data_IF_168526593634
#
_entry.id   IF_168526593634
#
_cell.length_a   1.000
_cell.length_b   1.000
_cell.length_c   1.000
_cell.angle_alpha   90.00
_cell.angle_beta   90.00
_cell.angle_gamma   90.00
#
_symmetry.space_group_name_H-M   'P 1'
#
loop_
_entity.id
_entity.type
_entity.pdbx_description
1 polymer ?
#
# COMPACT_ATOMS: atom_id res chain seq x y z
N UNK A 1 16.32 -0.84 21.04
CA UNK A 1 15.78 -1.26 19.73
C UNK A 1 14.79 -0.89 18.81
N UNK A 2 15.09 -1.17 17.63
CA UNK A 2 13.63 -0.14 16.67
C UNK A 2 12.63 -0.70 17.04
N UNK A 3 11.26 -0.57 17.03
CA UNK A 3 10.14 -1.06 17.25
C UNK A 3 9.23 -2.14 16.51
N UNK A 4 10.19 -2.10 15.13
CA UNK A 4 9.82 -3.16 14.49
C UNK A 4 11.28 -3.74 14.33
N UNK A 5 11.31 -5.55 13.65
CA UNK A 5 12.34 -5.99 13.09
C UNK A 5 12.38 -5.44 11.57
N UNK A 6 11.52 -5.02 10.62
CA UNK A 6 11.89 -4.13 9.51
C UNK A 6 12.43 -3.16 9.27
N UNK A 7 12.88 -2.09 10.26
CA UNK A 7 13.53 -1.19 10.67
C UNK A 7 15.26 -1.74 11.37
N UNK A 8 15.06 -2.85 12.03
CA UNK A 8 16.48 -2.93 13.48
C UNK A 8 17.43 -2.93 12.23
N UNK A 9 18.65 -2.76 13.08
CA UNK A 9 20.02 -2.57 12.09
C UNK A 9 20.49 -4.28 11.80
N UNK A 10 19.88 -4.89 12.90
CA UNK A 10 21.01 -6.53 12.67
C UNK A 10 19.52 -7.47 12.42
N UNK A 11 18.69 -7.10 12.27
CA UNK A 11 17.15 -8.23 11.75
C UNK A 11 16.59 -7.40 10.39
N UNK A 12 16.70 -5.98 9.93
CA UNK A 12 15.97 -6.00 8.64
C UNK A 12 16.25 -6.81 7.42
N UNK A 13 17.81 -7.72 7.51
CA UNK A 13 17.94 -8.64 6.25
C UNK A 13 17.41 -9.91 6.18
N UNK A 14 17.05 -10.33 7.63
CA UNK A 14 16.07 -11.46 8.23
C UNK A 14 14.31 -10.99 7.91
N UNK A 15 14.14 -10.04 8.07
CA UNK A 15 12.56 -9.33 7.75
C UNK A 15 13.18 -8.45 6.56
N UNK A 16 13.18 -8.80 5.32
CA UNK A 16 13.48 -7.97 4.33
C UNK A 16 12.33 -7.66 3.68
N UNK A 17 11.37 -6.59 3.59
CA UNK A 17 10.22 -6.49 2.92
C UNK A 17 10.68 -6.51 1.18
N UNK A 18 11.79 -6.19 1.02
CA UNK A 18 11.67 -6.02 -0.90
C UNK A 18 11.83 -4.59 -0.89
N UNK A 19 10.83 -4.06 -1.99
CA UNK A 19 11.35 -2.72 -2.93
C UNK A 19 9.72 -2.19 -1.72
N UNK A 20 8.66 -2.97 -1.54
CA UNK A 20 7.76 -2.19 -0.66
C UNK A 20 8.60 -1.46 0.62
N UNK A 21 9.69 -1.75 0.95
CA UNK A 21 9.67 -1.29 2.31
C UNK A 21 9.84 0.29 1.84
N UNK A 22 9.85 0.66 0.97
CA UNK A 22 10.06 1.87 -0.07
C UNK A 22 8.59 2.65 0.51
N UNK A 23 7.81 1.90 0.17
CA UNK A 23 6.47 2.51 -0.09
C UNK A 23 6.10 2.81 1.22
N UNK A 24 6.17 2.92 2.31
CA UNK A 24 6.06 2.79 3.57
C UNK A 24 6.97 3.71 5.03
N UNK A 25 8.15 4.18 3.66
CA UNK A 25 8.87 5.35 5.00
C UNK A 25 8.08 6.69 4.64
N UNK A 26 8.14 7.67 5.53
CA UNK A 26 8.16 8.43 6.04
C UNK A 26 7.94 9.30 4.56
N UNK A 27 9.58 9.23 3.84
CA UNK A 27 9.59 10.43 2.77
C UNK A 27 8.75 10.08 1.63
N UNK A 28 8.64 8.71 1.44
CA UNK A 28 6.98 8.05 0.66
C UNK A 28 6.04 8.71 0.69
N UNK A 29 5.59 8.60 2.10
CA UNK A 29 4.23 9.71 2.55
C UNK A 29 4.22 10.95 2.30
N UNK A 30 5.11 11.61 2.63
CA UNK A 30 5.39 13.27 2.64
C UNK A 30 5.70 13.49 0.87
N UNK A 31 5.68 12.37 -0.04
CA UNK A 31 6.04 12.80 -1.79
C UNK A 31 4.86 12.12 -1.96
N UNK A 32 4.10 11.63 -1.59
CA UNK A 32 2.71 11.30 -2.22
C UNK A 32 1.41 12.37 -2.05
N UNK A 33 1.89 12.79 -0.65
CA UNK A 33 1.09 14.00 -0.41
C UNK A 33 1.38 15.54 -1.14
N UNK A 34 2.95 15.54 -1.39
CA UNK A 34 2.90 16.47 -2.51
C UNK A 34 2.60 16.22 -3.90
N UNK A 35 2.38 15.53 -3.64
CA UNK A 35 1.53 14.60 -5.41
C UNK A 35 0.25 15.02 -5.51
N UNK A 36 -0.71 14.62 -4.43
CA UNK A 36 -2.22 15.24 -4.39
C UNK A 36 -2.02 16.63 -3.95
N UNK A 37 -1.24 17.39 -3.02
CA UNK A 37 -1.81 19.00 -2.87
C UNK A 37 -1.37 19.23 -4.36
N UNK A 38 -0.47 19.08 -5.00
CA UNK A 38 -0.14 19.93 -6.44
C UNK A 38 -0.98 19.11 -7.82
N UNK A 39 -1.30 18.44 -7.39
CA UNK A 39 -2.48 17.49 -8.54
C UNK A 39 -3.96 18.48 -8.36
N UNK A 40 -4.21 18.49 -6.93
CA UNK A 40 -5.49 19.11 -6.09
C UNK A 40 -5.65 20.46 -6.78
N UNK A 41 -4.72 21.60 -6.67
CA UNK A 41 -4.20 22.86 -7.02
C UNK A 41 -4.64 22.92 -8.25
N UNK A 42 -3.70 21.80 -9.40
CA UNK A 42 -3.95 21.73 -10.51
C UNK A 42 -5.18 21.78 -11.15
N UNK A 43 -5.92 20.65 -10.45
CA UNK A 43 -7.75 20.45 -11.35
C UNK A 43 -8.55 21.32 -10.75
N UNK A 44 -8.19 22.30 -9.70
CA UNK A 44 -9.03 23.48 -8.65
C UNK A 44 -9.05 24.29 -9.41
N UNK A 45 -7.59 24.66 -10.21
CA UNK A 45 -7.09 25.62 -11.22
C UNK A 45 -8.19 25.88 -12.53
N UNK A 46 -7.94 24.52 -13.10
CA UNK A 46 -8.73 24.25 -14.47
C UNK A 46 -9.80 24.21 -14.01
N UNK A 47 -10.95 24.24 -12.93
CA UNK A 47 -12.25 24.14 -12.55
C UNK A 47 -12.89 26.11 -12.09
N UNK A 48 -11.60 26.68 -11.80
CA UNK A 48 -11.82 28.36 -11.35
C UNK A 48 -11.80 28.51 -10.14
N UNK A 49 -11.77 27.05 -8.59
CA UNK A 49 -11.91 27.77 -8.32
C UNK A 49 -10.73 28.31 -7.57
N UNK A 50 -9.62 28.41 -7.46
CA UNK A 50 -8.18 28.94 -7.39
C UNK A 50 -7.79 29.87 -8.45
N UNK A 51 -6.84 30.87 -8.38
CA UNK A 51 -6.61 31.34 -9.48
C UNK A 51 -5.66 30.63 -10.50
N UNK A 52 -5.63 30.52 -11.57
CA UNK A 52 -4.97 29.49 -12.53
C UNK A 52 -3.52 29.83 -12.21
N UNK A 53 -2.98 31.06 -12.25
CA UNK A 53 -1.32 31.19 -11.90
C UNK A 53 -1.34 30.55 -10.07
N UNK A 54 -1.78 31.01 -9.88
CA UNK A 54 -1.58 29.92 -8.16
C UNK A 54 -1.09 28.52 -8.46
N UNK A 55 -2.20 27.84 -9.23
CA UNK A 55 -2.72 26.64 -9.62
C UNK A 55 -1.47 25.94 -10.12
N UNK A 56 -0.53 26.87 -10.93
CA UNK A 56 0.58 26.45 -12.31
C UNK A 56 1.43 26.33 -11.01
N UNK A 57 1.36 27.28 -10.02
CA UNK A 57 2.60 27.90 -8.89
C UNK A 57 2.71 26.54 -8.02
N UNK A 58 1.36 26.24 -7.20
CA UNK A 58 1.67 25.53 -6.86
C UNK A 58 2.26 23.92 -7.23
N UNK A 59 1.51 23.67 -8.39
CA UNK A 59 1.36 22.24 -8.85
C UNK A 59 3.06 22.35 -8.97
N UNK A 60 3.83 23.08 -9.34
CA UNK A 60 5.29 23.19 -10.34
C UNK A 60 6.21 22.81 -8.75
N UNK A 61 5.80 23.79 -7.61
CA UNK A 61 6.66 24.23 -6.23
C UNK A 61 6.23 22.32 -5.39
N UNK A 62 4.91 21.78 -5.90
CA UNK A 62 4.98 20.39 -5.38
C UNK A 62 6.20 19.45 -6.37
N UNK A 63 6.69 19.53 -7.20
CA UNK A 63 7.42 18.76 -8.00
C UNK A 63 8.48 19.04 -7.47
N UNK A 64 9.39 20.49 -6.92
CA UNK A 64 10.06 20.53 -6.82
C UNK A 64 10.88 20.74 -5.53
N UNK A 65 9.88 20.69 -4.73
CA UNK A 65 9.78 21.48 -2.84
C UNK A 65 10.13 19.77 -2.24
N UNK A 66 11.10 19.46 -1.75
CA UNK A 66 11.65 18.82 -0.55
C UNK A 66 11.18 19.05 1.04
N UNK A 67 10.68 18.50 1.59
CA UNK A 67 9.63 18.49 3.00
C UNK A 67 10.72 17.47 3.99
N UNK A 68 11.45 18.08 4.97
CA UNK A 68 11.88 16.76 5.77
C UNK A 68 10.66 16.36 7.01
N UNK A 69 10.20 14.85 6.83
CA UNK A 69 9.56 14.75 7.57
C UNK A 69 9.61 14.90 9.19
N UNK A 70 11.08 14.43 9.22
CA UNK A 70 11.34 14.43 10.84
C UNK A 70 10.88 16.42 11.36
N UNK A 71 11.21 17.18 10.72
CA UNK A 71 10.37 18.72 10.80
C UNK A 71 9.08 18.66 11.05
N UNK A 72 7.87 17.38 10.35
CA UNK A 72 6.43 17.80 10.90
C UNK A 72 6.50 17.51 12.30
N UNK A 73 7.27 16.29 12.70
CA UNK A 73 6.69 15.48 14.37
C UNK A 73 5.68 16.52 15.33
N UNK A 74 6.53 17.59 15.50
CA UNK A 74 6.07 18.25 16.71
C UNK A 74 4.69 18.45 16.13
N UNK A 75 4.31 18.87 15.27
CA UNK A 75 2.76 19.40 15.06
C UNK A 75 2.19 18.40 14.60
N UNK A 76 2.66 17.58 13.81
CA UNK A 76 1.68 15.70 14.11
C UNK A 76 1.42 15.27 15.47
N UNK A 77 1.97 15.49 16.39
CA UNK A 77 1.72 15.23 17.65
C UNK A 77 0.37 15.72 17.99
N UNK A 78 0.55 16.84 17.99
CA UNK A 78 -0.50 18.11 18.25
C UNK A 78 -2.14 17.43 17.68
N UNK A 79 -1.72 18.27 15.76
CA UNK A 79 -3.00 17.51 15.37
C UNK A 79 -3.54 16.15 14.67
N UNK A 80 -2.85 14.97 15.50
CA UNK A 80 -2.93 14.25 15.25
C UNK A 80 -2.84 13.28 13.37
N UNK A 81 -2.63 14.33 12.67
CA UNK A 81 -1.99 13.62 11.51
C UNK A 81 -1.37 14.92 10.81
N UNK A 82 -0.43 14.39 10.02
CA UNK A 82 0.42 14.99 9.34
C UNK A 82 0.54 15.81 8.37
N UNK A 83 -0.75 15.57 7.75
CA UNK A 83 -1.10 16.55 6.42
C UNK A 83 -1.18 18.29 6.92
N UNK A 84 -1.78 18.65 7.99
CA UNK A 84 -1.79 20.18 8.49
C UNK A 84 -0.18 20.66 8.80
N UNK A 85 0.48 19.94 9.07
CA UNK A 85 1.69 20.40 9.17
C UNK A 85 2.41 20.29 8.08
N UNK A 86 2.43 19.23 7.31
CA UNK A 86 2.85 19.29 5.81
C UNK A 86 2.38 20.24 4.70
N UNK A 87 1.01 20.77 4.74
CA UNK A 87 0.74 22.08 4.02
C UNK A 87 1.15 23.18 4.58
N UNK A 88 1.01 23.62 6.32
CA UNK A 88 1.98 24.68 6.30
C UNK A 88 3.83 24.70 5.94
N UNK A 89 4.35 23.54 6.07
CA UNK A 89 6.03 23.82 5.96
C UNK A 89 5.73 23.85 3.81
N UNK A 90 4.92 23.51 3.64
CA UNK A 90 4.74 23.52 1.96
C UNK A 90 4.97 25.14 1.75
N UNK A 91 3.90 25.79 2.13
CA UNK A 91 3.51 27.20 1.76
C UNK A 91 4.51 27.89 2.84
N UNK A 92 5.16 27.45 3.66
CA UNK A 92 6.75 28.26 3.89
C UNK A 92 7.94 28.10 3.17
N UNK A 93 7.75 27.02 2.51
CA UNK A 93 9.27 26.46 1.54
C UNK A 93 8.93 27.58 0.37
N UNK A 94 7.55 27.83 -0.21
CA UNK A 94 7.17 27.75 -1.62
C UNK A 94 7.76 29.57 -1.85
N UNK A 95 7.88 30.61 -0.57
CA UNK A 95 8.02 31.84 -0.31
C UNK A 95 7.29 32.60 -1.57
N UNK A 96 6.02 32.35 -1.66
CA UNK A 96 5.12 32.91 -2.65
C UNK A 96 4.06 33.26 -2.06
N UNK A 97 3.35 34.58 -0.85
CA UNK A 97 2.78 33.82 0.24
C UNK A 97 1.50 33.89 -0.89
N UNK A 98 1.10 34.73 -2.04
CA UNK A 98 0.23 34.95 -2.70
C UNK A 98 -0.32 33.86 -3.57
N UNK A 99 0.31 33.02 -3.84
CA UNK A 99 -0.16 31.77 -4.27
C UNK A 99 -0.13 30.68 -3.43
N UNK A 100 0.61 30.66 -2.28
CA UNK A 100 0.53 29.38 -1.34
C UNK A 100 -0.82 29.69 -0.32
N UNK A 101 -1.75 30.85 0.33
CA UNK A 101 -2.65 30.92 0.43
C UNK A 101 -3.77 29.53 -0.36
N UNK A 102 -3.35 29.60 -1.67
CA UNK A 102 -4.69 28.25 -2.24
C UNK A 102 -3.99 27.21 -1.63
N UNK A 103 -3.24 26.74 -0.83
CA UNK A 103 -2.68 25.21 -0.96
C UNK A 103 -4.04 24.79 -0.13
N UNK A 104 -4.27 23.30 -0.50
CA UNK A 104 -5.16 22.83 -0.09
C UNK A 104 -6.44 23.14 0.49
N UNK A 105 -6.89 24.36 -0.35
CA UNK A 105 -8.86 25.35 -0.50
C UNK A 105 -9.53 24.32 -0.44
N UNK A 106 -10.40 23.98 0.67
CA UNK A 106 -11.95 23.39 0.25
C UNK A 106 -11.75 21.96 0.79
N UNK A 107 -10.56 21.80 0.96
CA UNK A 107 -9.97 19.74 1.19
C UNK A 107 -9.86 19.60 2.36
N UNK A 108 -9.96 18.71 3.09
CA UNK A 108 -9.84 18.52 4.66
C UNK A 108 -8.81 17.53 4.82
N UNK A 109 -7.60 17.69 5.28
CA UNK A 109 -6.10 16.98 5.25
C UNK A 109 -6.48 15.50 5.22
N UNK A 110 -7.53 14.78 5.90
CA UNK A 110 -7.72 13.61 5.90
C UNK A 110 -7.76 13.11 4.12
N UNK A 111 -8.31 13.95 3.23
CA UNK A 111 -8.88 13.28 2.19
C UNK A 111 -7.47 13.12 1.38
N UNK A 112 -6.44 14.30 2.05
CA UNK A 112 -5.12 14.20 0.98
C UNK A 112 -3.84 13.24 1.84
N UNK A 113 -4.33 12.84 2.86
CA UNK A 113 -3.61 11.52 3.81
C UNK A 113 -4.35 10.41 3.17
N UNK A 114 -5.63 10.39 3.04
CA UNK A 114 -6.15 9.14 1.97
C UNK A 114 -5.70 9.00 0.88
N UNK A 115 -5.81 9.96 -0.27
CA UNK A 115 -5.63 10.06 -1.59
C UNK A 115 -3.55 9.46 -1.70
N UNK A 116 -3.08 9.65 -0.69
CA UNK A 116 -1.74 9.75 -1.00
C UNK A 116 -1.38 8.58 -0.30
N UNK A 117 -1.86 7.85 0.79
CA UNK A 117 -1.94 6.31 1.03
C UNK A 117 -2.31 5.39 -0.03
N UNK A 118 -3.43 5.76 -1.27
CA UNK A 118 -3.92 5.24 -2.55
C UNK A 118 -2.99 4.80 -3.08
N UNK A 119 -2.33 6.47 -3.43
CA UNK A 119 -0.67 6.23 -4.41
C UNK A 119 0.26 5.43 -4.09
N UNK A 120 0.36 4.76 -2.61
CA UNK A 120 1.38 4.16 -2.35
C UNK A 120 0.73 2.75 -2.16
N UNK A 121 -0.62 2.40 -1.99
CA UNK A 121 -0.97 1.16 -2.24
C UNK A 121 -1.01 1.13 -3.43
N UNK A 122 -1.58 1.63 -4.41
CA UNK A 122 -1.58 0.86 -5.44
C UNK A 122 -0.26 0.50 -6.09
N UNK A 123 1.01 1.16 -5.92
CA UNK A 123 2.05 0.28 -6.03
C UNK A 123 2.83 -0.63 -5.57
N UNK A 124 1.93 -0.62 -4.33
CA UNK A 124 2.61 -1.85 -3.53
C UNK A 124 1.86 -3.01 -4.11
N UNK A 125 0.60 -3.23 -4.43
CA UNK A 125 -0.10 -3.93 -4.82
C UNK A 125 0.69 -4.72 -6.38
N UNK A 126 0.94 -3.94 -6.87
CA UNK A 126 1.83 -3.64 -8.21
C UNK A 126 3.09 -4.62 -8.10
N UNK A 127 3.86 -3.96 -7.59
CA UNK A 127 5.09 -4.93 -6.64
C UNK A 127 4.96 -5.97 -5.87
N UNK A 128 3.65 -6.46 -5.56
CA UNK A 128 3.15 -7.93 -5.18
C UNK A 128 3.09 -8.60 -6.21
N UNK A 129 1.83 -8.11 -7.03
CA UNK A 129 1.93 -8.95 -8.43
C UNK A 129 2.90 -9.56 -9.01
N UNK A 130 3.84 -8.73 -9.19
CA UNK A 130 5.08 -8.91 -9.72
C UNK A 130 5.36 -9.77 -9.12
N UNK A 131 6.13 -9.96 -7.47
CA UNK A 131 6.49 -10.86 -6.72
C UNK A 131 5.77 -11.95 -6.62
N UNK A 132 4.52 -11.93 -6.93
CA UNK A 132 3.71 -13.26 -6.68
C UNK A 132 3.83 -13.77 -8.51
N UNK A 133 3.60 -13.09 -9.37
CA UNK A 133 4.31 -13.63 -10.81
C UNK A 133 5.56 -14.58 -10.69
N UNK A 134 6.34 -13.93 -10.64
CA UNK A 134 7.56 -14.49 -10.45
C UNK A 134 8.07 -15.65 -9.40
N UNK A 135 7.26 -15.64 -8.39
CA UNK A 135 7.59 -16.76 -7.69
C UNK A 135 6.37 -18.24 -8.23
N UNK A 136 5.19 -17.54 -8.53
CA UNK A 136 4.44 -18.65 -9.50
C UNK A 136 5.25 -19.59 -10.33
N UNK A 137 6.09 -18.78 -11.33
CA UNK A 137 6.72 -19.04 -12.60
C UNK A 137 8.35 -20.02 -11.71
N UNK A 138 8.88 -19.64 -10.90
CA UNK A 138 9.51 -20.80 -9.70
C UNK A 138 8.90 -22.00 -9.89
N UNK A 139 7.92 -21.97 -9.04
CA UNK A 139 6.87 -23.16 -8.98
C UNK A 139 6.32 -23.91 -10.02
N UNK A 140 6.24 -23.02 -10.79
CA UNK A 140 5.71 -23.69 -12.40
C UNK A 140 7.13 -24.46 -12.94
N UNK A 141 8.40 -24.10 -12.90
CA UNK A 141 9.36 -24.48 -13.71
C UNK A 141 10.23 -25.42 -12.51
N UNK A 142 9.60 -25.27 -11.37
CA UNK A 142 10.18 -27.24 -10.35
C UNK A 142 9.25 -28.10 -10.84
N UNK A 143 8.06 -27.84 -10.61
CA UNK A 143 7.58 -28.96 -11.42
C UNK A 143 6.96 -30.05 -10.18
N UNK A 144 7.19 -29.40 -8.66
CA UNK A 144 6.91 -30.45 -7.69
C UNK A 144 5.45 -30.17 -7.45
N UNK A 145 4.98 -31.30 -7.36
CA UNK A 145 3.61 -31.77 -6.97
C UNK A 145 3.30 -31.50 -6.10
N UNK A 146 4.02 -31.66 -4.80
CA UNK A 146 3.61 -31.74 -3.62
C UNK A 146 3.52 -29.83 -3.14
N UNK A 147 4.21 -29.36 -3.36
CA UNK A 147 4.57 -27.58 -3.78
C UNK A 147 3.16 -26.84 -4.39
N UNK A 148 2.81 -27.25 -5.52
CA UNK A 148 2.06 -26.72 -6.57
C UNK A 148 0.35 -27.34 -5.80
N UNK A 149 0.23 -28.31 -5.35
CA UNK A 149 -0.68 -28.40 -4.28
C UNK A 149 -1.14 -28.06 -3.09
N UNK A 150 -0.03 -28.02 -1.72
CA UNK A 150 0.18 -27.06 -0.85
C UNK A 150 -0.27 -25.68 -1.05
N UNK A 151 0.35 -25.14 -1.93
CA UNK A 151 0.70 -23.46 -2.07
C UNK A 151 0.59 -23.13 -3.28
N UNK A 152 0.78 -23.88 -4.22
CA UNK A 152 0.80 -23.39 -6.19
C UNK A 152 -0.63 -22.73 -6.43
N UNK A 153 -1.62 -24.06 -6.55
CA UNK A 153 -2.62 -23.70 -6.86
C UNK A 153 -3.64 -22.52 -5.76
N UNK A 154 -3.16 -22.32 -4.52
CA UNK A 154 -3.73 -21.76 -3.90
C UNK A 154 -2.97 -19.83 -3.98
N UNK A 155 -1.99 -19.70 -4.16
CA UNK A 155 -1.55 -18.49 -4.77
C UNK A 155 -1.93 -18.16 -6.03
N UNK A 156 -2.10 -19.06 -7.08
CA UNK A 156 -2.34 -18.61 -8.77
C UNK A 156 -3.81 -17.73 -8.05
N UNK A 157 -4.64 -18.61 -7.34
CA UNK A 157 -5.80 -17.86 -7.12
C UNK A 157 -5.96 -16.54 -6.80
N UNK A 158 -5.26 -16.06 -5.47
CA UNK A 158 -4.72 -14.89 -5.07
C UNK A 158 -4.03 -13.78 -6.18
N UNK A 159 -3.09 -14.47 -6.80
CA UNK A 159 -2.96 -13.36 -8.22
C UNK A 159 -3.94 -12.93 -8.71
N UNK A 160 -5.05 -14.17 -9.56
CA UNK A 160 -6.13 -13.90 -10.32
C UNK A 160 -6.93 -12.76 -9.54
N UNK A 161 -7.37 -12.70 -8.04
CA UNK A 161 -8.19 -11.72 -7.27
C UNK A 161 -7.38 -10.44 -7.01
N UNK A 162 -5.77 -10.54 -6.80
CA UNK A 162 -5.13 -9.49 -7.15
C UNK A 162 -5.35 -8.58 -8.43
N UNK A 163 -5.44 -9.07 -9.50
CA UNK A 163 -5.49 -8.65 -10.71
C UNK A 163 -7.00 -7.78 -10.72
N UNK A 164 -7.99 -8.65 -10.33
CA UNK A 164 -9.33 -8.27 -9.71
C UNK A 164 -9.44 -6.96 -9.20
N UNK A 165 -8.70 -6.83 -8.19
CA UNK A 165 -8.55 -5.94 -6.88
C UNK A 165 -7.74 -4.65 -7.63
N UNK A 166 -6.84 -4.89 -8.57
CA UNK A 166 -6.03 -3.49 -8.87
C UNK A 166 -6.99 -3.15 -10.60
N UNK A 167 -7.68 -4.10 -11.20
CA UNK A 167 -8.39 -3.66 -12.02
C UNK A 167 -9.97 -2.42 -11.37
N UNK A 168 -10.47 -2.97 -10.63
CA UNK A 168 -11.26 -2.26 -9.62
C UNK A 168 -10.72 -0.87 -9.30
N UNK A 169 -9.43 -0.96 -9.39
CA UNK A 169 -8.60 0.33 -9.11
C UNK A 169 -8.90 0.53 -7.60
N UNK A 170 -8.42 1.86 -6.91
CA UNK A 170 -7.95 2.52 -5.60
C UNK A 170 -8.75 4.07 -5.60
N UNK A 171 -10.16 4.14 -4.54
CA UNK A 171 -10.62 4.85 -4.76
C UNK A 171 -9.82 6.67 -4.31
N UNK A 172 -10.23 7.32 -5.21
CA UNK A 172 -10.41 8.66 -4.66
C UNK A 172 -10.61 9.41 -3.22
N UNK A 173 -10.45 9.84 -2.12
CA UNK A 173 -10.99 10.66 -1.41
C UNK A 173 -10.84 12.39 -1.64
N UNK A 174 -12.46 12.60 -1.43
CA UNK A 174 -12.39 14.12 -1.38
C UNK A 174 -13.98 14.55 -1.31
N UNK A 175 -13.45 15.11 -0.24
CA UNK A 175 -15.01 16.31 0.58
C UNK A 175 -14.63 17.23 0.24
N UNK A 176 -15.49 18.11 -0.31
CA UNK A 176 -15.22 19.61 -1.04
C UNK A 176 -15.81 20.13 0.28
N UNK A 177 -15.78 21.19 1.38
CA UNK A 177 -16.18 22.22 2.01
C UNK A 177 -17.08 23.32 1.58
N UNK A 178 -18.36 23.56 1.76
CA UNK A 178 -19.00 24.75 1.38
C UNK A 178 -19.20 24.33 -0.88
N UNK A 179 -18.96 23.64 -1.25
CA UNK A 179 -19.17 23.27 -2.92
C UNK A 179 -20.77 23.61 -3.13
N UNK A 180 -20.75 24.29 -4.18
CA UNK A 180 -22.19 24.35 -4.41
C UNK A 180 -22.53 22.61 -5.15
N UNK A 181 -23.64 22.65 -5.52
CA UNK A 181 -24.25 21.41 -6.37
C UNK A 181 -23.29 21.53 -7.64
N UNK A 182 -22.42 20.76 -7.69
CA UNK A 182 -21.02 20.30 -8.77
C UNK A 182 -20.08 20.44 -8.45
N UNK A 183 -19.31 19.36 -6.84
CA UNK A 183 -18.49 19.24 -6.47
C UNK A 183 -18.02 18.00 -7.66
N UNK A 184 -19.05 17.05 -8.01
CA UNK A 184 -18.96 16.10 -9.03
C UNK A 184 -17.48 16.20 -10.22
N UNK A 185 -17.59 17.43 -11.21
CA UNK A 185 -16.57 17.26 -11.86
C UNK A 185 -15.22 17.39 -11.43
N UNK A 186 -14.96 17.88 -10.31
CA UNK A 186 -13.80 17.95 -9.85
C UNK A 186 -13.19 16.72 -9.15
N UNK A 187 -13.93 15.92 -8.74
CA UNK A 187 -13.73 14.90 -8.23
C UNK A 187 -13.27 13.51 -9.34
N UNK A 188 -14.18 13.66 -10.53
CA UNK A 188 -13.56 13.05 -11.43
C UNK A 188 -11.87 13.81 -12.28
N UNK A 189 -12.32 15.22 -12.44
CA UNK A 189 -10.99 15.49 -12.53
C UNK A 189 -9.50 14.73 -11.58
N UNK A 190 -9.63 14.93 -10.66
CA UNK A 190 -8.62 14.44 -9.47
C UNK A 190 -8.80 12.95 -9.68
N UNK A 191 -9.83 11.93 -9.28
CA UNK A 191 -9.72 10.88 -10.26
C UNK A 191 -8.67 10.60 -10.96
N UNK A 192 -9.20 10.93 -12.04
CA UNK A 192 -8.66 11.34 -13.19
C UNK A 192 -6.50 11.64 -13.73
N UNK A 193 -6.87 12.25 -12.88
CA UNK A 193 -5.20 13.18 -12.72
C UNK A 193 -4.40 12.50 -11.76
N UNK A 194 -4.72 11.64 -10.49
CA UNK A 194 -4.11 10.67 -9.81
C UNK A 194 -4.06 9.81 -10.02
N UNK A 195 -5.08 8.86 -11.34
CA UNK A 195 -5.25 8.08 -11.88
C UNK A 195 -5.70 6.85 -10.78
N UNK A 196 -6.81 7.30 -9.89
CA UNK A 196 -7.85 6.74 -8.87
C UNK A 196 -9.00 6.83 -9.63
N UNK A 197 -9.94 5.94 -8.60
CA UNK A 197 -11.38 5.42 -9.21
C UNK A 197 -12.22 6.02 -8.19
N UNK A 198 -13.58 7.35 -8.73
CA UNK A 198 -14.72 7.42 -8.04
C UNK A 198 -15.26 6.36 -6.96
N UNK A 199 -15.07 6.36 -6.15
CA UNK A 199 -15.71 5.15 -5.13
C UNK A 199 -17.16 5.14 -5.34
N UNK A 200 -17.95 3.67 -5.87
CA UNK A 200 -19.64 3.94 -5.90
C UNK A 200 -19.99 4.46 -5.04
N UNK A 201 -19.61 4.06 -3.51
CA UNK A 201 -20.15 4.22 -2.03
C UNK A 201 -19.50 4.18 -0.84
N UNK A 202 -19.22 4.86 0.15
CA UNK A 202 -18.99 4.94 1.32
C UNK A 202 -16.90 5.18 1.63
N UNK A 203 -16.74 5.10 0.71
CA UNK A 203 -15.29 5.44 1.09
C UNK A 203 -14.99 7.52 0.74
N UNK A 204 -14.51 7.63 2.22
CA UNK A 204 -12.94 7.54 3.28
C UNK A 204 -14.20 6.32 4.18
N UNK A 205 -15.51 7.05 4.23
CA UNK A 205 -16.42 6.82 5.44
C UNK A 205 -16.12 4.73 6.22
N UNK A 206 -16.43 4.38 5.40
CA UNK A 206 -16.29 3.03 5.81
C UNK A 206 -14.93 1.87 5.45
N UNK A 207 -13.29 2.68 5.26
CA UNK A 207 -12.33 1.97 4.96
C UNK A 207 -12.34 0.60 4.58
N UNK A 208 -13.60 -0.10 4.03
CA UNK A 208 -13.57 -0.94 2.82
C UNK A 208 -12.29 -1.70 2.10
N UNK A 209 -12.13 -0.39 0.94
CA UNK A 209 -10.98 -0.80 0.38
C UNK A 209 -9.50 -1.16 1.40
N UNK A 210 -9.39 -0.57 2.60
CA UNK A 210 -8.30 -0.73 2.95
C UNK A 210 -8.49 -2.30 4.13
N UNK A 211 -9.55 -2.76 4.32
CA UNK A 211 -10.09 -3.65 4.81
C UNK A 211 -9.66 -5.24 4.06
N UNK A 212 -10.46 -4.53 2.79
CA UNK A 212 -10.11 -5.94 1.49
C UNK A 212 -8.42 -5.82 1.32
N UNK A 213 -7.68 -4.84 1.15
CA UNK A 213 -6.18 -5.01 1.02
C UNK A 213 -5.45 -5.52 2.07
N UNK A 214 -5.65 -4.93 2.81
CA UNK A 214 -5.40 -5.73 4.38
C UNK A 214 -5.72 -7.20 4.45
N UNK A 215 -6.42 -7.58 4.64
CA UNK A 215 -7.52 -9.24 4.49
C UNK A 215 -6.75 -9.82 3.50
N UNK A 216 -6.58 -8.99 1.62
CA UNK A 216 -6.17 -10.02 0.46
C UNK A 216 -4.55 -10.20 1.09
N UNK A 217 -4.16 -9.14 1.46
CA UNK A 217 -2.27 -9.54 2.12
C UNK A 217 -2.07 -10.81 3.23
N UNK A 218 -3.52 -10.73 4.01
CA UNK A 218 -2.88 -11.51 5.25
C UNK A 218 -3.14 -12.82 4.52
N UNK A 219 -4.69 -13.10 3.46
CA UNK A 219 -4.32 -14.37 2.99
C UNK A 219 -3.13 -14.81 2.27
N UNK A 220 -2.46 -14.13 1.33
CA UNK A 220 -1.26 -14.24 0.91
C UNK A 220 -0.34 -14.78 1.77
N UNK A 221 0.33 -14.20 2.63
CA UNK A 221 0.87 -14.76 4.41
C UNK A 221 0.75 -15.88 4.60
N UNK A 222 -0.55 -15.94 4.76
CA UNK A 222 -1.47 -17.29 5.65
C UNK A 222 -0.86 -18.74 4.34
N UNK A 223 -1.08 -18.57 3.19
CA UNK A 223 -0.44 -19.55 2.30
C UNK A 223 1.04 -19.49 2.00
N UNK A 224 1.50 -18.58 1.74
CA UNK A 224 3.00 -18.69 2.13
C UNK A 224 3.60 -19.43 2.95
N UNK A 225 3.37 -19.31 4.21
CA UNK A 225 3.21 -19.86 5.80
C UNK A 225 2.94 -21.66 5.81
N UNK A 226 2.23 -21.77 4.38
CA UNK A 226 1.40 -23.74 4.35
C UNK A 226 2.79 -24.14 4.35
N UNK A 227 4.19 -24.15 3.71
CA UNK A 227 5.33 -25.21 3.65
C UNK A 227 6.31 -24.66 4.91
N UNK A 228 5.84 -23.64 6.01
CA UNK A 228 6.56 -23.56 7.31
C UNK A 228 5.03 -24.50 8.23
N UNK A 229 3.99 -24.45 8.41
CA UNK A 229 3.20 -25.54 9.44
C UNK A 229 3.61 -26.72 9.32
N UNK A 230 4.30 -27.85 7.99
CA UNK A 230 3.96 -28.85 8.33
C UNK A 230 5.30 -29.62 8.67
N UNK A 231 6.55 -29.17 9.13
CA UNK A 231 7.75 -29.22 9.51
C UNK A 231 7.72 -29.87 11.30
N UNK A 232 8.30 -31.01 11.32
CA UNK A 232 8.98 -31.35 12.37
C UNK A 232 9.55 -30.76 13.34
N UNK A 233 9.56 -30.15 14.62
CA UNK A 233 10.01 -29.49 15.26
C UNK A 233 11.67 -29.31 15.52
N UNK A 234 12.13 -29.97 14.47
CA UNK A 234 13.64 -29.74 14.88
C UNK A 234 14.66 -29.66 13.98
N UNK A 235 14.14 -29.13 12.75
CA UNK A 235 15.20 -28.47 11.41
C UNK A 235 13.95 -27.74 10.27
N UNK A 236 13.61 -27.10 10.88
CA UNK A 236 12.49 -26.39 10.42
C UNK A 236 13.07 -25.16 8.96
N UNK A 237 14.23 -25.22 9.44
CA UNK A 237 15.08 -23.88 8.36
C UNK A 237 14.10 -22.59 8.70
N UNK A 238 15.21 -21.26 8.73
CA UNK A 238 15.16 -19.91 8.88
C UNK A 238 13.56 -19.43 8.33
N UNK A 239 13.55 -19.87 7.12
CA UNK A 239 12.40 -19.28 5.92
C UNK A 239 11.20 -19.90 6.26
N UNK A 240 11.11 -21.17 6.63
CA UNK A 240 9.89 -21.81 6.54
C UNK A 240 9.84 -20.74 8.79
N UNK A 241 10.28 -20.98 9.22
CA UNK A 241 10.02 -21.07 10.80
C UNK A 241 9.72 -18.49 11.01
N UNK A 242 10.28 -18.16 10.01
CA UNK A 242 10.34 -16.76 9.39
C UNK A 242 8.71 -16.39 8.68
N UNK A 243 8.15 -17.62 8.13
CA UNK A 243 6.97 -17.27 7.50
C UNK A 243 5.68 -17.54 8.72
N UNK A 244 6.01 -18.65 8.99
CA UNK A 244 4.83 -19.03 10.05
C UNK A 244 4.72 -17.80 11.24
N UNK A 245 5.88 -16.83 11.30
CA UNK A 245 5.94 -16.07 12.50
C UNK A 245 5.48 -14.62 11.61
N UNK A 246 5.45 -14.67 10.22
CA UNK A 246 5.03 -13.04 9.81
C UNK A 246 3.68 -13.37 9.80
N UNK A 247 2.92 -14.86 9.28
CA UNK A 247 1.57 -15.29 9.83
C UNK A 247 0.94 -14.86 10.58
N UNK A 248 0.73 -15.37 11.78
CA UNK A 248 1.06 -14.68 12.98
C UNK A 248 0.71 -13.64 13.43
N UNK A 249 1.77 -12.62 12.73
CA UNK A 249 1.75 -11.30 13.42
C UNK A 249 0.75 -10.97 12.36
N UNK A 250 0.60 -10.97 11.05
CA UNK A 250 -0.30 -10.70 10.23
C UNK A 250 -1.34 -10.12 10.76
N UNK A 251 -2.05 -11.89 10.91
CA UNK A 251 -3.09 -12.35 11.39
C UNK A 251 -3.59 -11.27 12.52
N UNK A 252 -2.58 -11.29 13.88
CA UNK A 252 -3.07 -10.28 15.06
C UNK A 252 -3.64 -8.98 14.40
N UNK A 253 -2.70 -8.58 13.84
CA UNK A 253 -2.41 -6.77 13.19
C UNK A 253 -4.00 -6.89 12.50
N UNK A 254 -4.37 -7.59 11.63
CA UNK A 254 -6.01 -8.14 10.82
C UNK A 254 -6.65 -7.97 12.29
N UNK A 255 -6.78 -8.53 12.74
CA UNK A 255 -7.64 -8.81 13.76
C UNK A 255 -8.10 -7.76 14.28
N UNK A 256 -6.82 -6.64 14.64
CA UNK A 256 -6.85 -5.77 15.55
C UNK A 256 -7.15 -4.44 14.33
N UNK A 257 -6.88 -4.12 12.97
CA UNK A 257 -7.65 -3.11 12.07
C UNK A 257 -9.10 -3.63 11.81
N UNK A 258 -9.30 -5.03 12.33
CA UNK A 258 -11.36 -5.21 11.86
C UNK A 258 -12.13 -5.13 13.00
N UNK A 259 -11.54 -5.02 14.16
CA UNK A 259 -12.12 -4.94 15.74
C UNK A 259 -12.51 -3.20 16.00
N UNK A 260 -11.15 -2.36 15.22
CA UNK A 260 -11.76 -0.88 15.30
C UNK A 260 -13.10 -0.22 14.55
N UNK A 261 -13.49 1.16 15.49
CA UNK A 261 -14.54 1.76 14.81
C UNK A 261 -14.18 2.66 14.59
N UNK A 262 -15.37 3.37 13.49
CA UNK A 262 -15.20 4.95 13.23
C UNK A 262 -14.47 5.90 14.14
N UNK A 263 -13.91 7.25 13.32
CA UNK A 263 -12.57 8.04 13.82
C UNK A 263 -11.38 8.15 14.21
N UNK A 264 -11.03 8.93 15.14
CA UNK A 264 -9.84 8.88 14.85
C UNK A 264 -9.00 7.44 15.01
N UNK A 265 -9.62 6.86 16.60
CA UNK A 265 -8.90 5.36 16.91
C UNK A 265 -8.85 4.64 15.46
N UNK A 266 -9.71 4.60 14.76
CA UNK A 266 -9.56 3.57 13.46
C UNK A 266 -8.42 4.28 12.42
N UNK A 267 -8.22 5.47 12.54
CA UNK A 267 -7.47 5.98 11.48
C UNK A 267 -5.99 5.50 12.43
N UNK A 268 -5.63 6.00 13.56
CA UNK A 268 -4.59 5.63 14.30
C UNK A 268 -4.57 3.77 14.12
N UNK A 269 -5.12 3.14 14.22
CA UNK A 269 -5.07 1.63 14.19
C UNK A 269 -5.13 1.24 12.97
N UNK A 270 -5.13 1.83 11.66
CA UNK A 270 -4.91 1.68 10.51
C UNK A 270 -3.24 1.98 9.99
N UNK A 271 -2.86 3.10 10.48
CA UNK A 271 -1.43 3.53 10.61
C UNK A 271 -0.67 2.94 11.53
N UNK A 272 -0.74 1.57 12.39
CA UNK A 272 0.08 0.50 13.58
C UNK A 272 0.02 -0.86 12.72
N UNK A 273 -1.03 -0.98 12.32
CA UNK A 273 -1.40 -1.85 11.55
C UNK A 273 -1.06 -2.24 10.08
N UNK A 274 -1.97 -1.41 9.17
CA UNK A 274 -1.98 -1.83 7.60
C UNK A 274 -0.23 -1.81 6.92
N UNK A 275 0.80 -0.80 7.66
CA UNK A 275 2.19 -0.62 7.11
C UNK A 275 2.80 -2.28 7.34
N UNK A 276 2.50 -2.13 8.52
CA UNK A 276 3.16 -3.85 8.76
C UNK A 276 2.54 -4.65 8.60
N UNK A 277 1.37 -4.95 7.50
CA UNK A 277 0.50 -6.32 7.01
C UNK A 277 1.51 -6.03 5.74
N UNK A 278 1.67 -5.09 5.17
CA UNK A 278 1.96 -5.06 3.90
C UNK A 278 3.57 -5.34 4.21
N UNK A 279 4.29 -5.12 5.01
CA UNK A 279 5.76 -5.08 5.38
C UNK A 279 6.18 -6.45 5.59
N UNK A 280 5.27 -7.47 6.07
CA UNK A 280 5.24 -8.68 6.39
C UNK A 280 4.93 -9.42 4.93
N UNK A 281 4.01 -9.08 4.47
CA UNK A 281 3.87 -9.90 2.79
C UNK A 281 4.60 -9.44 1.72
N UNK A 282 5.38 -8.18 1.96
CA UNK A 282 6.83 -7.97 0.89
C UNK A 282 7.74 -9.58 1.58
N UNK A 283 8.14 -9.68 3.24
CA UNK A 283 8.86 -9.98 3.23
C UNK A 283 8.71 -11.30 3.48
N UNK A 284 7.36 -11.79 3.36
CA UNK A 284 6.89 -13.31 3.33
C UNK A 284 7.22 -13.52 1.97
N UNK A 285 6.91 -13.38 0.89
CA UNK A 285 7.49 -12.75 -0.66
C UNK A 285 8.85 -13.13 -0.72
N UNK A 286 9.45 -12.67 -0.20
CA UNK A 286 10.85 -12.56 -0.33
C UNK A 286 11.65 -14.30 0.31
N UNK A 287 11.35 -14.79 1.53
CA UNK A 287 11.22 -16.01 2.22
C UNK A 287 10.69 -17.20 1.44
N UNK A 288 9.44 -16.72 0.77
CA UNK A 288 8.81 -17.80 -0.26
C UNK A 288 10.04 -18.06 -1.37
N UNK A 289 10.42 -17.22 -1.94
CA UNK A 289 11.28 -17.29 -3.21
C UNK A 289 12.42 -18.10 -2.75
N UNK A 290 13.24 -17.38 -2.20
CA UNK A 290 14.13 -18.28 -1.10
C UNK A 290 13.36 -20.05 -1.50
N UNK A 291 12.52 -19.98 -0.53
CA UNK A 291 12.55 -21.35 -0.19
C UNK A 291 11.81 -22.36 -1.63
N UNK A 292 11.48 -21.37 -2.70
CA UNK A 292 11.08 -21.86 -3.62
C UNK A 292 11.97 -22.79 -4.88
N UNK A 293 13.23 -21.59 -4.42
CA UNK A 293 14.55 -21.97 -5.21
C UNK A 293 15.44 -23.15 -4.61
N UNK A 294 14.93 -23.71 -3.55
CA UNK A 294 15.58 -24.79 -3.37
C UNK A 294 14.99 -26.26 -3.72
N UNK A 295 13.47 -25.79 -4.08
CA UNK A 295 13.12 -27.16 -4.56
C UNK A 295 13.44 -27.81 -5.13
N UNK A 296 13.50 -29.17 -5.57
CA UNK A 296 14.32 -29.92 -6.38
C UNK A 296 13.35 -29.99 -8.00
N UNK A 297 13.39 -30.39 -8.76
CA UNK A 297 12.46 -30.66 -9.93
C UNK A 297 11.50 -31.73 -9.81
N UNK A 298 10.87 -31.72 -9.97
CA UNK A 298 9.74 -32.47 -9.86
C UNK A 298 9.05 -33.46 -10.85
N UNK A 299 8.78 -34.50 -11.15
CA UNK A 299 8.41 -35.37 -12.57
C UNK A 299 7.33 -34.47 -13.19
N UNK A 300 7.13 -35.01 -13.90
CA UNK A 300 6.55 -34.29 -15.80
C UNK A 300 4.92 -34.50 -15.40
N UNK A 301 4.44 -34.51 -14.08
CA UNK A 301 3.08 -35.07 -14.33
C UNK A 301 2.17 -33.83 -14.52
N UNK A 302 0.89 -34.40 -15.39
CA UNK A 302 -0.29 -33.50 -15.76
C UNK A 302 -0.63 -32.10 -15.47
N UNK A 303 -0.44 -32.76 -13.81
CA UNK A 303 -0.76 -31.91 -12.71
C UNK A 303 0.21 -30.66 -12.98
N UNK A 304 1.56 -30.69 -13.00
CA UNK A 304 2.60 -30.15 -13.34
C UNK A 304 2.42 -28.98 -14.41
N UNK A 305 2.07 -29.41 -15.68
CA UNK A 305 1.91 -29.21 -16.71
C UNK A 305 0.75 -28.40 -17.00
N UNK A 306 -0.68 -28.89 -16.23
CA UNK A 306 -1.60 -27.85 -15.94
C UNK A 306 -0.92 -26.72 -15.37
N UNK A 307 -0.63 -26.47 -13.76
CA UNK A 307 -0.31 -25.20 -13.15
C UNK A 307 0.61 -24.42 -14.16
N UNK A 308 1.71 -25.02 -14.92
CA UNK A 308 2.84 -24.06 -15.96
C UNK A 308 1.56 -23.58 -17.05
N UNK A 309 0.77 -24.16 -17.44
CA UNK A 309 0.05 -23.09 -18.23
C UNK A 309 -1.21 -22.41 -17.70
N UNK A 310 -1.70 -22.56 -16.82
CA UNK A 310 -2.51 -22.07 -15.30
C UNK A 310 -1.54 -20.72 -15.70
N UNK A 311 0.03 -20.66 -15.19
CA UNK A 311 0.41 -19.35 -14.53
C UNK A 311 1.05 -18.34 -16.25
N UNK A 312 1.10 -19.21 -16.99
CA UNK A 312 1.27 -18.20 -18.43
C UNK A 312 0.28 -17.55 -18.68
N UNK A 313 -1.02 -18.32 -18.69
CA UNK A 313 -2.71 -17.58 -19.13
C UNK A 313 -3.07 -16.24 -18.56
N UNK A 314 -2.44 -16.48 -17.33
CA UNK A 314 -2.90 -14.90 -16.40
C UNK A 314 -2.48 -13.97 -16.70
#
# INVERSE_FOLDING_TARGET
>A
MTATPFDSAHLHRLFSPGDLGRLFSDSAEIRAGMIVLGTLAKVQGAAGLIPGVSAQAIHRASLELQIDPGGLAAATAVDGTPVPALVTAFRDLMQAPEHAQHLCHGVPPTDVADCALMLRLRQALSLCETELAALLQTLATAGDAAAIEAWGWPLLALRDELTELRAAGLPVALRVEGAPEGAGPLRDALAAALNLHLPADGWPETRAPLARIAGWTARLIAVLAVPGRVAEAADQGVSKAALVALDRHASALGGALAATHDGAAGRFQEWLALPQIMLSGGSALCHARALAETLSPGEATDDARRFASAVQGG
#
